data_IF_638433948552
#
_entry.id   IF_638433948552
#
_cell.length_a   1.000
_cell.length_b   1.000
_cell.length_c   1.000
_cell.angle_alpha   90.00
_cell.angle_beta   90.00
_cell.angle_gamma   90.00
#
_symmetry.space_group_name_H-M   'P 1'
#
loop_
_entity.id
_entity.type
_entity.pdbx_description
1 polymer ?
#
# COMPACT_ATOMS: atom_id res chain seq x y z
N UNK A 1 36.80 -8.24 1.06
CA UNK A 1 35.55 -8.04 1.88
C UNK A 1 34.48 -7.25 1.29
N UNK A 2 33.81 -6.99 1.19
CA UNK A 2 32.61 -6.18 0.88
C UNK A 2 32.61 -4.67 1.06
N UNK A 3 32.62 -3.65 0.48
CA UNK A 3 32.82 -2.39 1.12
C UNK A 3 31.58 -2.17 1.74
N UNK A 4 31.40 -1.33 2.41
CA UNK A 4 30.40 -0.57 3.50
C UNK A 4 29.14 -0.08 2.06
N UNK A 5 29.54 0.44 1.51
CA UNK A 5 28.60 1.35 0.13
C UNK A 5 28.62 -0.21 -0.70
N UNK A 6 28.76 -1.26 -0.66
CA UNK A 6 28.55 -2.24 -1.75
C UNK A 6 27.43 -3.44 -0.72
N UNK A 7 27.67 -3.22 0.37
CA UNK A 7 26.72 -3.18 1.30
C UNK A 7 25.34 -3.11 1.54
N UNK A 8 25.26 -1.40 1.01
CA UNK A 8 23.74 -0.46 1.63
C UNK A 8 23.71 -0.35 -0.08
N UNK A 9 23.93 -0.55 -1.14
CA UNK A 9 23.37 -0.96 -2.48
C UNK A 9 22.69 -2.35 -2.53
N UNK A 10 23.07 -3.01 -1.80
CA UNK A 10 22.77 -4.14 -1.90
C UNK A 10 21.63 -4.52 -0.86
N UNK A 11 21.65 -4.17 -0.08
CA UNK A 11 19.74 -3.69 1.36
C UNK A 11 19.40 -3.20 0.34
N UNK A 12 19.28 -1.89 -0.21
CA UNK A 12 19.09 -0.86 -0.81
C UNK A 12 18.13 -1.84 -2.12
N UNK A 13 18.62 -3.04 -3.01
CA UNK A 13 18.45 -3.80 -3.73
C UNK A 13 17.39 -4.71 -3.51
N UNK A 14 17.62 -5.50 -2.21
CA UNK A 14 16.99 -5.61 -1.56
C UNK A 14 15.64 -5.45 -1.29
N UNK A 15 15.62 -4.55 -0.32
CA UNK A 15 14.11 -3.67 -0.25
C UNK A 15 13.46 -3.48 -1.17
N UNK A 16 13.32 -2.98 -2.20
CA UNK A 16 12.65 -3.48 -3.43
C UNK A 16 11.84 -4.67 -3.93
N UNK A 17 12.77 -5.42 -3.77
CA UNK A 17 12.29 -6.93 -3.69
C UNK A 17 11.20 -7.24 -2.85
N UNK A 18 11.21 -6.85 -1.39
CA UNK A 18 10.60 -6.82 -0.26
C UNK A 18 9.24 -6.32 -0.66
N UNK A 19 9.73 -5.23 -0.52
CA UNK A 19 8.13 -4.11 -0.94
C UNK A 19 7.54 -4.30 -1.99
N UNK A 20 7.44 -5.17 -3.30
CA UNK A 20 7.01 -5.85 -3.75
C UNK A 20 6.10 -6.42 -3.77
N UNK A 21 6.51 -7.79 -2.92
CA UNK A 21 5.78 -8.86 -2.18
C UNK A 21 4.53 -8.42 -1.39
N UNK A 22 5.13 -6.93 -0.72
CA UNK A 22 4.66 -6.51 0.47
C UNK A 22 3.39 -5.89 -0.40
N UNK A 23 3.30 -4.69 -1.50
CA UNK A 23 2.34 -4.19 -2.33
C UNK A 23 1.82 -5.00 -2.99
N UNK A 24 2.24 -6.28 -3.39
CA UNK A 24 1.08 -7.30 -3.91
C UNK A 24 0.12 -7.92 -2.96
N UNK A 25 0.79 -8.04 -1.50
CA UNK A 25 -0.65 -8.45 -1.06
C UNK A 25 -1.38 -7.51 -0.27
N UNK A 26 -0.91 -6.04 -0.13
CA UNK A 26 -1.29 -5.05 0.23
C UNK A 26 -2.89 -5.03 -1.46
N UNK A 27 -2.19 -4.85 -2.34
CA UNK A 27 -3.65 -4.72 -3.12
C UNK A 27 -4.62 -5.87 -3.32
N UNK A 28 -4.43 -7.03 -2.97
CA UNK A 28 -4.81 -7.96 -2.95
C UNK A 28 -6.26 -7.55 -1.65
N UNK A 29 -5.66 -7.43 -0.97
CA UNK A 29 -6.36 -6.89 -0.01
C UNK A 29 -7.51 -5.64 0.16
N UNK A 30 -6.86 -4.32 -0.91
CA UNK A 30 -7.63 -3.40 -0.75
C UNK A 30 -8.68 -3.96 -2.37
N UNK A 31 -8.35 -4.76 -3.32
CA UNK A 31 -9.11 -5.28 -4.20
C UNK A 31 -10.29 -5.41 -3.25
N UNK A 32 -10.04 -6.44 -2.31
CA UNK A 32 -10.97 -7.29 -1.56
C UNK A 32 -11.95 -6.73 -1.06
N UNK A 33 -10.94 -5.45 0.22
CA UNK A 33 -11.86 -4.80 0.45
C UNK A 33 -13.26 -3.69 0.15
N UNK A 34 -13.30 -3.18 -1.75
CA UNK A 34 -14.22 -2.95 -2.36
C UNK A 34 -15.60 -3.52 -2.30
N UNK A 35 -15.31 -4.67 -2.66
CA UNK A 35 -16.46 -6.14 -2.03
C UNK A 35 -17.58 -6.24 -1.14
N UNK A 36 -16.26 -6.08 0.04
CA UNK A 36 -16.97 -6.25 1.52
C UNK A 36 -17.79 -5.28 1.73
N UNK A 37 -17.42 -3.64 1.19
CA UNK A 37 -18.00 -2.48 0.77
C UNK A 37 -19.39 -2.99 0.27
N UNK A 38 -19.62 -3.36 -0.76
CA UNK A 38 -20.99 -3.95 -1.60
C UNK A 38 -21.76 -4.43 -0.60
N UNK A 39 -20.74 -5.68 -0.06
CA UNK A 39 -21.54 -6.67 0.52
C UNK A 39 -22.49 -6.46 1.58
N UNK A 40 -21.66 -5.54 2.15
CA UNK A 40 -22.14 -4.88 3.46
C UNK A 40 -21.69 -5.84 4.98
N UNK A 41 -20.59 -6.48 4.65
CA UNK A 41 -20.06 -7.46 5.88
C UNK A 41 -19.20 -6.86 6.52
N UNK A 42 -19.34 -6.14 7.58
CA UNK A 42 -18.79 -5.37 8.42
C UNK A 42 -17.84 -6.05 9.54
N UNK A 43 -17.61 -7.14 9.36
CA UNK A 43 -17.09 -7.92 10.55
C UNK A 43 -15.88 -8.48 9.50
N UNK A 44 -16.28 -8.86 8.37
CA UNK A 44 -15.11 -9.31 7.42
C UNK A 44 -13.94 -7.98 6.94
N UNK A 45 -14.78 -6.81 6.52
CA UNK A 45 -14.30 -5.66 6.28
C UNK A 45 -13.13 -5.45 7.15
N UNK A 46 -13.78 -5.54 8.37
CA UNK A 46 -12.81 -5.26 9.51
C UNK A 46 -11.67 -6.10 9.93
N UNK A 47 -11.37 -7.08 9.28
CA UNK A 47 -10.84 -8.44 9.27
C UNK A 47 -9.36 -7.98 8.54
N UNK A 48 -10.14 -7.29 7.08
CA UNK A 48 -9.34 -7.17 6.24
C UNK A 48 -8.64 -5.82 5.97
N UNK A 49 -9.41 -4.86 6.93
CA UNK A 49 -8.40 -3.55 7.24
C UNK A 49 -7.26 -4.33 8.45
N UNK A 50 -7.95 -5.03 9.46
CA UNK A 50 -6.50 -5.40 10.25
C UNK A 50 -5.47 -6.03 9.90
N UNK A 51 -5.12 -6.57 8.80
CA UNK A 51 -4.77 -7.51 7.92
C UNK A 51 -3.71 -6.43 7.11
N UNK A 52 -4.22 -5.10 6.80
CA UNK A 52 -3.76 -4.31 5.96
C UNK A 52 -2.25 -3.51 7.17
N UNK A 53 -3.01 -3.12 7.99
CA UNK A 53 -2.10 -2.49 9.13
C UNK A 53 -0.65 -3.08 9.55
N UNK A 54 -0.34 -4.15 9.45
CA UNK A 54 0.93 -4.97 9.71
C UNK A 54 2.14 -4.41 8.16
N UNK A 55 1.48 -4.60 7.29
CA UNK A 55 1.62 -4.66 5.69
C UNK A 55 2.51 -3.24 5.67
N UNK A 56 1.28 -2.19 5.78
CA UNK A 56 1.67 -0.86 5.55
C UNK A 56 2.58 -0.02 6.49
N UNK A 57 2.57 -0.45 8.26
CA UNK A 57 3.84 -0.44 8.92
C UNK A 57 5.35 -1.28 8.61
N UNK A 58 5.10 -2.58 7.65
CA UNK A 58 6.39 -2.69 7.24
C UNK A 58 6.72 -1.92 5.80
N UNK A 59 5.98 -1.41 5.22
CA UNK A 59 6.22 -0.86 4.39
C UNK A 59 6.72 0.63 4.44
N UNK A 60 6.43 1.46 5.70
CA UNK A 60 6.93 2.45 5.86
C UNK A 60 8.25 2.66 7.22
N UNK A 61 8.30 1.02 7.30
CA UNK A 61 10.11 0.96 8.39
C UNK A 61 10.88 1.11 6.66
N UNK A 62 10.39 -0.53 5.53
CA UNK A 62 11.13 -0.49 4.32
C UNK A 62 11.57 1.05 3.62
N UNK A 63 10.56 1.49 3.88
CA UNK A 63 10.63 3.44 2.78
C UNK A 63 11.63 4.11 3.54
N UNK A 64 11.72 3.83 4.88
CA UNK A 64 12.44 5.16 6.02
C UNK A 64 13.72 4.45 5.55
N UNK A 65 14.27 3.06 5.63
CA UNK A 65 15.33 2.44 5.84
C UNK A 65 16.11 2.62 4.56
N UNK A 66 15.24 2.25 3.35
CA UNK A 66 15.69 3.07 1.80
C UNK A 66 16.79 4.05 1.53
N UNK A 67 15.87 5.22 2.33
CA UNK A 67 15.86 6.44 2.52
C UNK A 67 17.14 6.76 3.65
N UNK A 68 17.40 6.20 4.58
CA UNK A 68 19.16 6.19 5.42
C UNK A 68 20.16 5.62 4.55
N UNK A 69 19.65 4.64 3.61
CA UNK A 69 21.06 3.88 2.81
C UNK A 69 20.85 4.22 1.53
N UNK A 70 20.45 5.45 1.05
CA UNK A 70 20.89 6.31 0.01
C UNK A 70 21.77 7.84 0.51
N UNK A 71 21.18 7.98 1.73
CA UNK A 71 21.88 9.18 3.04
C UNK A 71 23.20 8.36 3.09
N UNK A 72 23.29 7.44 3.62
CA UNK A 72 24.79 6.92 3.98
C UNK A 72 25.48 6.08 2.44
N UNK A 73 24.93 6.39 1.33
CA UNK A 73 25.91 6.59 0.16
C UNK A 73 26.04 7.58 -0.57
N UNK A 74 25.87 9.08 0.16
CA UNK A 74 26.06 10.14 0.22
C UNK A 74 25.13 10.86 -0.93
N UNK A 75 24.03 10.41 -1.33
CA UNK A 75 23.21 10.41 -2.47
C UNK A 75 22.14 10.89 -2.23
N UNK A 76 21.23 11.93 -2.63
CA UNK A 76 19.91 12.50 -2.42
C UNK A 76 18.46 11.26 -2.40
N UNK A 77 17.84 11.54 -1.83
CA UNK A 77 16.77 10.79 -2.32
C UNK A 77 15.71 11.03 -3.14
N UNK A 78 16.30 10.98 -4.42
CA UNK A 78 15.84 10.97 -5.99
C UNK A 78 15.53 10.05 -6.60
N UNK A 79 14.71 9.93 -8.00
CA UNK A 79 15.25 9.19 -9.01
C UNK A 79 16.37 9.29 -9.37
N UNK A 80 16.82 10.40 -10.14
CA UNK A 80 18.69 10.37 -10.67
C UNK A 80 19.66 9.78 -9.59
N UNK A 81 19.52 9.69 -8.63
CA UNK A 81 20.19 8.96 -7.21
C UNK A 81 19.76 7.44 -7.00
N UNK A 82 18.60 6.84 -7.59
CA UNK A 82 18.64 5.50 -7.43
C UNK A 82 18.51 4.97 -8.76
N UNK A 83 18.98 5.99 -9.99
CA UNK A 83 19.10 5.57 -11.10
C UNK A 83 20.98 5.31 -11.01
N UNK A 84 21.37 6.13 -10.34
CA UNK A 84 22.95 5.56 -10.20
C UNK A 84 23.30 4.71 -9.37
N UNK A 85 22.76 4.14 -8.38
CA UNK A 85 22.94 2.77 -7.77
C UNK A 85 22.57 1.96 -8.58
N UNK A 86 21.74 1.75 -9.17
CA UNK A 86 21.84 0.52 -10.34
C UNK A 86 22.73 1.00 -11.62
N UNK A 87 23.65 1.84 -11.84
CA UNK A 87 24.35 1.84 -12.20
C UNK A 87 26.12 1.53 -12.15
N UNK A 88 25.47 1.46 -10.66
CA UNK A 88 26.56 0.94 -10.13
C UNK A 88 26.80 -0.49 -10.02
N UNK A 89 25.86 -1.70 -10.27
CA UNK A 89 25.60 -2.99 -10.18
C UNK A 89 26.38 -3.49 -11.49
N UNK A 90 26.52 -4.59 -11.56
CA UNK A 90 26.86 -5.36 -12.46
C UNK A 90 25.72 -5.65 -13.54
N UNK A 91 25.80 -5.19 -14.96
CA UNK A 91 24.62 -4.96 -16.15
C UNK A 91 23.49 -5.94 -16.04
N UNK A 92 23.88 -7.50 -16.02
CA UNK A 92 22.59 -8.17 -15.36
C UNK A 92 21.84 -7.65 -14.16
N UNK A 93 22.33 -7.79 -12.96
CA UNK A 93 21.70 -7.60 -11.62
C UNK A 93 20.87 -5.73 -11.67
N UNK A 94 22.28 -4.97 -12.56
CA UNK A 94 21.34 -3.51 -12.73
C UNK A 94 20.24 -3.54 -13.60
N UNK A 95 19.91 -4.35 -14.62
CA UNK A 95 18.66 -4.02 -15.43
C UNK A 95 17.39 -4.85 -14.91
N UNK A 96 17.90 -6.06 -13.98
CA UNK A 96 16.66 -6.86 -12.76
C UNK A 96 16.09 -5.66 -12.03
N UNK A 97 16.87 -4.83 -11.17
CA UNK A 97 16.63 -3.64 -9.92
C UNK A 97 16.20 -2.49 -10.89
N UNK A 98 16.20 -2.10 -12.14
CA UNK A 98 15.13 -1.17 -12.74
C UNK A 98 14.08 -1.97 -13.05
N UNK A 99 13.99 -2.72 -13.76
CA UNK A 99 12.59 -3.65 -13.53
C UNK A 99 11.95 -3.67 -12.64
N UNK A 100 12.04 -4.06 -11.11
CA UNK A 100 11.97 -4.07 -9.93
C UNK A 100 11.39 -2.70 -10.04
N UNK A 101 12.15 -1.66 -9.94
CA UNK A 101 12.00 -0.52 -9.30
C UNK A 101 10.37 -0.50 -10.28
N UNK A 102 10.58 -0.39 -11.18
CA UNK A 102 9.68 0.38 -12.14
C UNK A 102 8.16 -0.67 -11.65
N UNK A 103 8.04 -1.67 -11.38
CA UNK A 103 7.24 -2.65 -11.02
C UNK A 103 6.45 -1.95 -9.54
N UNK A 104 7.70 -1.99 -8.63
CA UNK A 104 7.13 -1.27 -7.54
C UNK A 104 6.61 -0.01 -7.63
N UNK A 105 6.56 1.12 -8.57
CA UNK A 105 6.04 2.18 -8.77
C UNK A 105 4.82 2.10 -9.14
N UNK A 106 5.04 0.82 -10.00
CA UNK A 106 3.23 0.75 -10.60
C UNK A 106 2.26 0.28 -9.69
N UNK A 107 2.56 -0.86 -8.69
CA UNK A 107 2.27 -0.97 -7.42
C UNK A 107 1.58 -0.06 -6.77
N UNK A 108 2.66 0.80 -6.25
CA UNK A 108 1.97 1.74 -5.52
C UNK A 108 1.13 2.51 -6.11
N UNK A 109 0.84 3.34 -6.65
CA UNK A 109 0.31 3.87 -7.70
C UNK A 109 -1.15 3.18 -7.99
N UNK A 110 -0.96 1.68 -8.13
CA UNK A 110 -2.51 1.14 -8.14
C UNK A 110 -2.94 0.84 -6.83
N UNK A 111 -2.19 0.23 -5.57
CA UNK A 111 -2.41 0.97 -4.25
C UNK A 111 -3.36 2.08 -4.42
N UNK A 112 -2.79 3.08 -4.46
CA UNK A 112 -3.39 4.50 -4.28
C UNK A 112 -4.16 4.68 -4.95
N UNK A 113 -4.85 4.03 -5.96
CA UNK A 113 -6.00 4.51 -6.78
C UNK A 113 -7.26 3.43 -6.40
N UNK A 114 -7.16 2.07 -5.94
CA UNK A 114 -7.99 1.30 -5.87
C UNK A 114 -8.52 1.73 -4.18
N UNK A 115 -7.24 2.30 -3.63
CA UNK A 115 -7.77 2.96 -2.16
C UNK A 115 -8.49 4.54 -2.04
N UNK A 116 -8.41 4.82 -3.15
CA UNK A 116 -9.39 6.25 -3.57
C UNK A 116 -10.75 5.46 -3.92
N UNK A 117 -10.66 4.75 -4.95
CA UNK A 117 -12.21 3.82 -5.46
C UNK A 117 -12.34 3.70 -3.78
N UNK A 118 -12.31 2.83 -3.10
CA UNK A 118 -12.16 2.09 -1.84
C UNK A 118 -12.83 3.20 -0.94
N UNK A 119 -12.50 4.67 -1.12
CA UNK A 119 -12.88 5.54 -0.36
C UNK A 119 -14.68 6.23 -0.40
N UNK A 120 -14.56 6.00 -1.67
CA UNK A 120 -15.83 6.46 -2.38
C UNK A 120 -17.11 5.38 -1.97
N UNK A 121 -16.68 3.46 -2.01
CA UNK A 121 -17.43 2.95 -1.31
C UNK A 121 -17.56 3.38 0.06
N UNK A 122 -16.63 3.46 0.84
CA UNK A 122 -16.54 3.45 1.98
C UNK A 122 -17.74 4.77 2.61
N UNK A 123 -17.36 5.75 2.23
CA UNK A 123 -18.77 6.66 1.90
C UNK A 123 -19.97 6.56 1.89
N UNK A 124 -20.39 5.55 0.78
CA UNK A 124 -21.40 4.83 0.07
C UNK A 124 -22.06 4.44 1.50
N UNK A 125 -20.62 3.41 1.88
CA UNK A 125 -21.83 2.28 3.07
C UNK A 125 -22.06 3.15 4.62
N UNK A 126 -20.95 3.87 4.81
CA UNK A 126 -21.53 4.83 5.79
C UNK A 126 -22.96 5.50 6.07
N UNK A 127 -22.84 6.17 4.89
CA UNK A 127 -24.23 6.98 4.21
C UNK A 127 -25.52 6.19 4.05
N UNK A 128 -25.71 4.54 4.17
CA UNK A 128 -26.72 3.65 3.95
C UNK A 128 -26.68 3.23 5.51
N UNK A 129 -25.69 3.17 6.25
CA UNK A 129 -25.56 2.39 7.32
C UNK A 129 -26.33 3.65 8.46
N UNK A 130 -26.12 4.92 7.80
CA UNK A 130 -26.54 5.99 8.64
C UNK A 130 -28.15 5.76 9.05
N UNK A 131 -28.68 6.33 7.75
CA UNK A 131 -30.31 6.13 7.17
C UNK A 131 -31.06 5.16 7.68
N UNK A 132 -30.29 3.50 7.74
CA UNK A 132 -31.09 2.58 8.32
C UNK A 132 -30.66 2.88 10.05
N UNK A 133 -29.86 3.31 10.88
CA UNK A 133 -29.77 4.09 12.13
C UNK A 133 -30.58 5.09 12.51
N UNK A 134 -30.84 5.59 11.63
CA UNK A 134 -32.02 6.91 11.65
C UNK A 134 -33.55 6.23 11.99
N UNK A 135 -34.14 6.86 13.19
CA UNK A 135 -35.49 6.48 13.76
C UNK A 135 -36.55 6.52 12.69
N UNK A 136 -37.21 5.53 11.82
CA UNK A 136 -38.22 5.69 10.79
C UNK A 136 -39.32 6.10 11.96
N UNK A 137 -39.12 7.55 11.47
CA UNK A 137 -40.64 8.18 12.10
C UNK A 137 -41.73 8.13 11.30
N UNK A 138 -41.53 7.05 10.50
CA UNK A 138 -43.09 6.35 9.54
C UNK A 138 -43.23 4.67 10.07
N UNK A 139 -42.66 4.38 11.53
CA UNK A 139 -43.18 3.25 11.53
C UNK A 139 -44.35 3.30 12.89
N UNK A 140 -45.81 3.62 12.13
CA UNK A 140 -47.51 3.31 13.02
C UNK A 140 -47.66 4.64 13.40
N UNK A 141 -48.50 5.41 12.71
CA UNK A 141 -49.36 6.47 13.18
C UNK A 141 -50.63 5.48 13.56
N UNK A 142 -50.86 4.82 14.75
CA UNK A 142 -51.88 3.98 15.25
C UNK A 142 -53.01 5.51 15.58
N UNK A 143 -53.56 4.95 14.77
CA UNK A 143 -55.20 5.82 14.25
C UNK A 143 -55.66 5.42 15.36
N UNK A 144 -55.87 5.92 16.50
CA UNK A 144 -56.81 5.99 17.54
C UNK A 144 -58.32 6.05 16.75
N UNK A 145 -59.18 5.26 17.24
CA UNK A 145 -60.47 5.54 16.61
C UNK A 145 -61.32 6.38 17.97
#
# INVERSE_FOLDING_TARGET
MATAASQHIQQFVRSISEDIKLYQQLLGLIQQQKALYLKFDGEALSENIQKQMPILNQLGRSASERSQLMRKLGLPCNETSVNRIFNALPAKIGTQARKQWTLLESLVKQCQQDNQSNGQSSAAFQELVSQLKQPVQHTYEERSF
#
